data_IF_779850342533
#
_entry.id   IF_779850342533
#
_cell.length_a   1.000
_cell.length_b   1.000
_cell.length_c   1.000
_cell.angle_alpha   90.00
_cell.angle_beta   90.00
_cell.angle_gamma   90.00
#
_symmetry.space_group_name_H-M   'P 1'
#
loop_
_entity.id
_entity.type
_entity.pdbx_description
1 polymer ?
#
# COMPACT_ATOMS: atom_id res chain seq x y z
N UNK A 1 -22.73 -20.31 -35.77
CA UNK A 1 -23.82 -19.69 -34.34
C UNK A 1 -23.08 -18.40 -34.12
N UNK A 2 -23.43 -17.54 -33.41
CA UNK A 2 -23.35 -16.09 -33.20
C UNK A 2 -23.56 -15.18 -34.83
N UNK A 3 -25.42 -15.46 -34.39
CA UNK A 3 -25.49 -14.15 -35.32
C UNK A 3 -26.18 -13.27 -34.93
N UNK A 4 -27.02 -13.15 -33.77
CA UNK A 4 -27.02 -11.84 -33.26
C UNK A 4 -26.40 -11.38 -31.65
N UNK A 5 -25.24 -11.72 -31.50
CA UNK A 5 -24.18 -11.30 -30.66
C UNK A 5 -22.99 -10.96 -30.88
N UNK A 6 -22.81 -9.76 -30.89
CA UNK A 6 -21.49 -8.91 -30.73
C UNK A 6 -20.53 -8.50 -29.48
N UNK A 7 -19.50 -9.24 -29.60
CA UNK A 7 -18.13 -8.80 -28.81
C UNK A 7 -17.86 -7.39 -29.28
N UNK A 8 -17.36 -6.49 -27.68
CA UNK A 8 -16.64 -5.51 -27.96
C UNK A 8 -15.61 -5.30 -26.80
N UNK A 9 -14.40 -4.72 -27.13
CA UNK A 9 -12.93 -4.50 -26.57
C UNK A 9 -13.18 -3.02 -26.12
N UNK A 10 -12.87 -2.45 -24.99
CA UNK A 10 -12.62 -1.08 -24.38
C UNK A 10 -11.39 -0.79 -23.98
N UNK A 11 -10.27 0.13 -23.91
CA UNK A 11 -9.33 0.22 -23.24
C UNK A 11 -9.46 1.66 -22.33
N UNK A 12 -9.33 1.56 -21.22
CA UNK A 12 -9.25 2.88 -20.51
C UNK A 12 -8.00 3.56 -19.87
N UNK A 13 -7.33 4.83 -20.73
CA UNK A 13 -6.29 4.74 -19.34
C UNK A 13 -6.69 5.95 -18.85
N UNK A 14 -5.94 5.28 -17.44
CA UNK A 14 -6.03 6.09 -16.02
C UNK A 14 -5.43 6.36 -15.49
N UNK A 15 -5.44 8.08 -15.11
CA UNK A 15 -4.17 9.07 -14.41
C UNK A 15 -4.82 9.38 -12.96
N UNK A 16 -4.00 8.79 -12.03
CA UNK A 16 -3.97 9.22 -10.45
C UNK A 16 -3.05 9.64 -9.59
N UNK A 17 -3.21 11.13 -9.45
CA UNK A 17 -1.69 12.13 -8.96
C UNK A 17 -2.16 11.63 -7.33
N UNK A 18 -1.18 10.73 -6.65
CA UNK A 18 -0.78 10.99 -5.44
C UNK A 18 0.23 11.39 -5.17
N UNK A 19 -0.25 12.64 -3.70
CA UNK A 19 0.51 13.35 -3.19
C UNK A 19 0.40 13.00 -1.32
N UNK A 20 1.78 13.38 -0.92
CA UNK A 20 1.89 12.74 0.62
C UNK A 20 2.50 14.06 1.03
N UNK A 21 1.07 14.73 2.32
CA UNK A 21 1.77 15.84 2.59
C UNK A 21 1.96 15.53 4.39
N UNK A 22 2.42 15.89 5.19
CA UNK A 22 2.58 16.15 6.53
C UNK A 22 3.57 15.69 7.74
N UNK A 23 3.49 15.57 8.87
CA UNK A 23 5.16 14.79 9.57
C UNK A 23 4.94 13.71 9.80
N UNK A 24 5.96 12.68 9.50
CA UNK A 24 5.67 10.88 9.76
C UNK A 24 6.58 10.60 10.80
N UNK A 25 6.13 10.16 12.18
CA UNK A 25 6.96 9.73 13.33
C UNK A 25 7.00 8.24 12.98
N UNK A 26 8.42 7.82 13.61
CA UNK A 26 8.35 6.68 13.78
C UNK A 26 9.35 6.15 15.22
N UNK A 27 9.11 5.35 15.97
CA UNK A 27 9.93 4.91 16.99
C UNK A 27 10.40 3.71 16.76
N UNK A 28 11.85 3.30 17.08
CA UNK A 28 12.64 2.43 16.72
C UNK A 28 13.37 1.75 18.41
N UNK A 29 13.13 0.81 18.49
CA UNK A 29 14.49 0.34 20.12
C UNK A 29 14.60 -0.68 19.19
N UNK A 30 16.06 -0.89 19.61
CA UNK A 30 17.07 -2.75 20.06
C UNK A 30 17.23 -2.50 21.52
N UNK A 31 17.48 -3.77 21.20
CA UNK A 31 17.18 -4.80 22.50
C UNK A 31 18.97 -4.91 22.33
N UNK A 32 19.46 -4.54 23.77
CA UNK A 32 21.28 -4.67 24.28
C UNK A 32 21.32 -6.35 24.39
N UNK A 33 20.41 -6.67 24.97
CA UNK A 33 21.17 -8.06 24.74
C UNK A 33 20.80 -9.31 23.68
N UNK A 34 19.92 -9.15 22.73
CA UNK A 34 19.78 -10.18 21.51
C UNK A 34 19.90 -8.97 20.11
N UNK A 35 19.98 -7.86 19.94
CA UNK A 35 20.04 -7.37 19.29
C UNK A 35 18.17 -7.12 18.08
N UNK A 36 17.19 -7.64 18.85
CA UNK A 36 15.97 -7.41 17.94
C UNK A 36 15.88 -6.20 17.71
N UNK A 37 14.89 -5.76 17.12
CA UNK A 37 14.25 -4.16 16.28
C UNK A 37 12.99 -4.16 16.71
N UNK A 38 12.35 -3.16 17.98
CA UNK A 38 11.21 -3.29 17.66
C UNK A 38 10.85 -1.87 17.09
N UNK A 39 10.22 -1.96 15.63
CA UNK A 39 9.54 -0.48 15.35
C UNK A 39 8.06 -0.36 15.31
N UNK A 40 7.45 1.12 15.92
CA UNK A 40 6.45 1.15 15.85
C UNK A 40 6.15 2.54 14.70
N UNK A 41 5.26 3.11 14.33
CA UNK A 41 4.92 4.31 13.58
C UNK A 41 3.67 4.35 13.57
N UNK A 42 3.00 5.52 12.94
CA UNK A 42 1.81 6.29 13.23
C UNK A 42 0.54 5.24 12.61
N UNK A 43 1.01 5.21 11.66
CA UNK A 43 0.41 4.37 10.51
C UNK A 43 -0.71 3.52 10.69
N UNK A 44 -1.94 3.52 10.38
CA UNK A 44 -2.76 2.18 10.63
C UNK A 44 -2.59 1.07 9.71
N UNK A 45 -2.45 -0.23 10.24
CA UNK A 45 -2.49 -1.86 9.25
C UNK A 45 -4.25 -1.66 9.34
N UNK A 46 -4.62 -1.86 7.94
CA UNK A 46 -5.77 -2.21 7.20
C UNK A 46 -5.68 -3.48 5.60
N UNK A 47 -4.73 -4.01 5.64
CA UNK A 47 -5.15 -4.58 4.71
C UNK A 47 -4.07 -4.66 3.67
N UNK A 48 -3.73 -2.97 4.11
CA UNK A 48 -2.73 -2.51 2.73
C UNK A 48 -1.36 -2.40 2.74
N UNK A 49 -1.05 -3.98 4.01
CA UNK A 49 0.36 -4.00 3.80
C UNK A 49 1.42 -3.08 4.39
N UNK A 50 1.21 -1.82 5.38
CA UNK A 50 2.21 -0.97 5.78
C UNK A 50 3.01 -1.77 6.87
N UNK A 51 3.13 -2.10 7.79
CA UNK A 51 3.84 -2.88 8.45
C UNK A 51 4.87 -3.78 8.06
N UNK A 52 4.38 -4.33 7.03
CA UNK A 52 5.49 -5.61 5.82
C UNK A 52 6.05 -4.14 4.87
N UNK A 53 5.54 -3.25 4.72
CA UNK A 53 6.56 -2.22 3.71
C UNK A 53 7.46 -1.83 4.73
#
# INVERSE_FOLDING_TARGET
ENRWMKKGINLIPMTYSVHSSGEWNVFISIAAVDGTVSVIHGNIESGQGINTK
#
